data_IF_619921913617
#
_entry.id   IF_619921913617
#
_cell.length_a   1.000
_cell.length_b   1.000
_cell.length_c   1.000
_cell.angle_alpha   90.00
_cell.angle_beta   90.00
_cell.angle_gamma   90.00
#
_symmetry.space_group_name_H-M   'P 1'
#
loop_
_entity.id
_entity.type
_entity.pdbx_description
1 polymer ?
#
# COMPACT_ATOMS: atom_id res chain seq x y z
N UNK A 1 35.27 9.10 39.20
CA UNK A 1 35.09 9.01 37.63
C UNK A 1 33.94 8.63 36.82
N UNK A 2 33.15 9.48 37.21
CA UNK A 2 31.59 9.19 36.38
C UNK A 2 31.79 8.63 35.13
N UNK A 3 31.29 7.72 34.99
CA UNK A 3 31.37 7.20 33.17
C UNK A 3 29.62 7.81 32.86
N UNK A 4 29.70 9.11 31.73
CA UNK A 4 28.60 8.75 31.46
C UNK A 4 28.10 7.70 30.25
N UNK A 5 27.43 7.55 30.64
CA UNK A 5 26.50 6.72 29.39
C UNK A 5 25.59 7.37 28.70
N UNK A 6 26.48 7.64 27.68
CA UNK A 6 24.97 8.11 26.47
C UNK A 6 24.28 7.51 25.96
N UNK A 7 23.08 7.82 26.57
CA UNK A 7 21.92 6.75 26.04
C UNK A 7 21.67 7.10 24.88
N UNK A 8 22.45 6.30 23.54
CA UNK A 8 21.81 7.02 22.27
C UNK A 8 20.15 6.74 21.85
N UNK A 9 19.85 7.92 21.79
CA UNK A 9 17.98 7.60 21.77
C UNK A 9 17.74 7.45 20.45
N UNK A 10 17.51 6.19 19.52
CA UNK A 10 16.64 5.80 18.67
C UNK A 10 15.69 6.10 18.23
N UNK A 11 15.43 7.45 17.41
CA UNK A 11 13.60 7.52 16.58
C UNK A 11 13.99 6.49 15.70
N UNK A 12 12.79 5.89 16.52
CA UNK A 12 11.92 4.77 15.60
C UNK A 12 11.27 5.89 14.37
N UNK A 13 12.11 5.89 13.01
CA UNK A 13 11.06 6.86 12.26
C UNK A 13 10.09 5.78 11.55
N UNK A 14 8.45 6.86 11.60
CA UNK A 14 7.79 6.20 11.06
C UNK A 14 7.66 5.06 10.10
N UNK A 15 6.99 4.17 10.13
CA UNK A 15 7.03 2.89 9.11
C UNK A 15 6.84 3.45 7.45
N UNK A 16 5.77 4.09 7.43
CA UNK A 16 5.59 4.94 5.61
C UNK A 16 6.99 5.62 5.37
N UNK A 17 7.52 6.39 6.00
CA UNK A 17 8.58 6.97 5.93
C UNK A 17 10.07 5.80 5.55
N UNK A 18 9.67 4.86 5.64
CA UNK A 18 11.03 3.65 5.35
C UNK A 18 10.70 3.04 4.00
N UNK A 19 9.14 3.58 3.28
CA UNK A 19 8.92 2.05 2.21
C UNK A 19 9.63 2.98 0.94
N UNK A 20 10.25 2.72 0.45
CA UNK A 20 10.67 2.65 -0.91
C UNK A 20 9.98 2.85 -2.40
N UNK A 21 10.13 2.79 -3.43
CA UNK A 21 9.87 2.36 -4.44
C UNK A 21 9.94 0.69 -4.75
N UNK A 22 11.11 0.56 -4.56
CA UNK A 22 11.63 -0.54 -4.53
C UNK A 22 11.61 -1.55 -3.13
N UNK A 23 11.17 -1.29 -2.55
CA UNK A 23 10.64 -1.51 -1.18
C UNK A 23 9.69 -3.05 -1.61
N UNK A 24 10.06 -4.18 -1.36
CA UNK A 24 9.38 -5.57 -1.33
C UNK A 24 8.28 -5.17 -0.04
N UNK A 25 7.04 -6.25 -1.07
CA UNK A 25 5.98 -6.25 -0.21
C UNK A 25 5.72 -7.06 1.00
N UNK A 26 6.23 -7.13 2.13
CA UNK A 26 6.07 -8.28 3.06
C UNK A 26 5.37 -9.34 2.76
N UNK A 27 4.22 -9.04 2.81
CA UNK A 27 3.47 -10.38 2.33
C UNK A 27 2.94 -11.01 0.65
N UNK A 28 4.23 -10.55 -0.24
CA UNK A 28 4.03 -11.04 -0.93
C UNK A 28 3.59 -12.45 -1.24
N UNK A 29 2.35 -12.85 -1.74
CA UNK A 29 2.38 -14.19 -2.35
C UNK A 29 1.54 -15.17 -0.93
N UNK A 30 1.49 -14.50 0.33
CA UNK A 30 0.33 -14.72 1.57
C UNK A 30 -0.95 -14.54 1.30
N UNK A 31 -1.43 -16.04 1.11
CA UNK A 31 -2.79 -16.04 0.99
C UNK A 31 -3.94 -15.15 1.52
N UNK A 32 -3.17 -15.67 3.35
CA UNK A 32 -4.03 -14.65 3.83
C UNK A 32 -3.87 -13.17 3.84
N UNK A 33 -3.12 -12.60 3.88
CA UNK A 33 -2.63 -11.40 3.12
C UNK A 33 -3.45 -10.63 2.05
N UNK A 34 -3.88 -12.02 0.86
CA UNK A 34 -4.63 -11.53 -0.04
C UNK A 34 -6.12 -11.59 0.29
N UNK A 35 -6.47 -12.11 0.87
CA UNK A 35 -7.89 -12.20 1.59
C UNK A 35 -8.41 -11.00 2.25
N UNK A 36 -7.11 -10.56 3.27
CA UNK A 36 -7.36 -9.48 4.27
C UNK A 36 -7.65 -8.20 3.38
N UNK A 37 -6.68 -7.78 2.17
CA UNK A 37 -6.84 -7.03 1.28
C UNK A 37 -7.91 -7.19 0.15
N UNK A 38 -8.40 -8.33 0.19
CA UNK A 38 -10.20 -8.06 -0.81
C UNK A 38 -11.06 -7.77 0.23
N UNK A 39 -11.04 -8.09 1.84
CA UNK A 39 -11.25 -7.64 2.44
C UNK A 39 -12.06 -6.21 2.70
N UNK A 40 -10.25 -5.82 2.61
CA UNK A 40 -10.08 -4.08 2.90
C UNK A 40 -10.73 -3.34 1.56
N UNK A 41 -10.32 -4.00 0.73
CA UNK A 41 -10.55 -3.35 -0.79
C UNK A 41 -12.39 -2.93 -0.94
N UNK A 42 -12.85 -3.74 -0.24
CA UNK A 42 -14.31 -3.55 -0.07
C UNK A 42 -14.80 -2.57 0.87
N UNK A 43 -14.38 -2.48 1.79
CA UNK A 43 -14.69 -2.10 3.24
C UNK A 43 -14.21 -0.34 2.84
N UNK A 44 -12.72 -0.11 2.40
CA UNK A 44 -12.44 0.90 1.80
C UNK A 44 -13.21 2.16 1.20
N UNK A 45 -13.83 1.04 0.33
CA UNK A 45 -14.58 1.77 -1.05
C UNK A 45 -13.82 1.97 -2.01
N UNK A 46 -12.35 1.22 -2.45
CA UNK A 46 -11.86 0.83 -3.61
C UNK A 46 -12.37 1.26 -4.49
N UNK A 47 -13.68 -0.37 -4.41
CA UNK A 47 -14.77 -0.84 -5.43
C UNK A 47 -15.38 0.46 -6.14
N UNK A 48 -15.06 1.24 -5.04
CA UNK A 48 -15.91 2.65 -5.93
C UNK A 48 -15.73 3.12 -7.21
N UNK A 49 -14.52 3.33 -7.07
CA UNK A 49 -13.57 3.95 -8.27
C UNK A 49 -13.44 2.78 -8.98
N UNK A 50 -12.84 1.71 -8.63
CA UNK A 50 -11.62 0.72 -9.28
C UNK A 50 -12.50 -0.87 -10.05
N UNK A 51 -13.88 -0.76 -9.38
CA UNK A 51 -14.82 -1.83 -9.52
C UNK A 51 -14.58 -2.78 -8.47
N UNK A 52 -15.88 -3.64 -8.55
CA UNK A 52 -15.52 -5.17 -7.54
C UNK A 52 -14.39 -6.28 -8.35
N UNK A 53 -13.99 -6.19 -9.71
CA UNK A 53 -13.38 -6.90 -10.34
C UNK A 53 -11.92 -6.40 -11.05
N UNK A 54 -11.69 -4.92 -10.64
CA UNK A 54 -10.91 -3.90 -10.33
C UNK A 54 -10.66 -3.72 -11.66
N UNK A 55 -11.20 -4.04 -13.20
CA UNK A 55 -11.31 -3.26 -14.42
C UNK A 55 -11.61 -2.39 -14.41
N UNK A 56 -11.80 -1.01 -13.53
CA UNK A 56 -11.96 0.04 -13.61
C UNK A 56 -13.29 0.84 -13.79
N UNK A 57 -13.43 2.21 -13.52
CA UNK A 57 -14.63 3.12 -13.48
C UNK A 57 -14.24 4.34 -13.49
N UNK A 58 -14.31 5.35 -12.49
CA UNK A 58 -13.89 6.68 -12.16
C UNK A 58 -12.30 6.53 -12.04
N UNK A 59 -11.77 5.38 -11.39
CA UNK A 59 -10.52 4.79 -11.20
C UNK A 59 -10.07 3.91 -12.22
N UNK A 60 -8.48 4.15 -12.79
CA UNK A 60 -8.01 2.95 -13.27
C UNK A 60 -7.69 1.58 -13.40
N UNK A 61 -8.44 0.53 -14.21
CA UNK A 61 -8.19 -0.71 -14.63
C UNK A 61 -6.35 -1.13 -13.62
N UNK A 62 -6.92 -1.74 -12.93
CA UNK A 62 -6.12 -2.23 -11.64
C UNK A 62 -5.49 -3.79 -12.01
N UNK A 63 -5.71 -4.50 -12.96
CA UNK A 63 -6.07 -5.71 -13.52
C UNK A 63 -4.90 -5.40 -14.72
N UNK A 64 -4.33 -4.49 -15.70
CA UNK A 64 -3.62 -4.46 -16.93
C UNK A 64 -2.40 -3.94 -16.39
N UNK A 65 -1.56 -3.93 -17.01
CA UNK A 65 -0.20 -3.35 -17.09
C UNK A 65 0.94 -2.03 -16.95
N UNK A 66 -0.30 -1.25 -17.34
CA UNK A 66 -0.35 0.37 -17.51
C UNK A 66 -0.39 0.66 -16.15
N UNK A 67 0.12 1.38 -15.47
CA UNK A 67 0.38 1.92 -14.23
C UNK A 67 1.20 3.75 -14.26
N UNK A 68 0.04 4.11 -14.25
CA UNK A 68 0.56 5.84 -14.14
C UNK A 68 1.19 6.25 -13.27
N UNK A 69 1.25 5.40 -12.23
CA UNK A 69 2.56 5.92 -11.15
C UNK A 69 3.44 5.10 -10.48
N UNK A 70 3.75 3.92 -11.68
CA UNK A 70 4.48 2.87 -11.59
C UNK A 70 4.04 1.83 -10.83
N UNK A 71 4.27 0.26 -11.33
CA UNK A 71 3.86 -0.54 -10.75
C UNK A 71 4.46 -1.84 -9.78
N UNK A 72 5.48 -1.14 -8.94
CA UNK A 72 6.24 -1.91 -8.53
C UNK A 72 5.39 -1.66 -6.71
N UNK A 73 5.92 -3.07 -6.13
CA UNK A 73 5.07 -2.81 -4.63
C UNK A 73 4.83 -1.86 -3.67
N UNK A 74 6.17 -0.77 -3.81
CA UNK A 74 6.19 0.24 -3.10
C UNK A 74 5.63 1.47 -3.76
N UNK A 75 5.44 1.31 -4.95
CA UNK A 75 5.13 2.78 -5.78
C UNK A 75 3.51 2.23 -5.82
N UNK A 76 3.04 1.45 -5.42
CA UNK A 76 1.45 1.02 -5.70
C UNK A 76 1.40 1.26 -4.12
N UNK A 77 2.23 0.78 -2.79
CA UNK A 77 1.94 1.28 -1.43
C UNK A 77 2.05 3.12 -1.81
N UNK A 78 2.75 3.72 -2.17
CA UNK A 78 3.03 5.02 -2.04
C UNK A 78 1.48 5.94 -2.65
N UNK A 79 1.09 5.34 -3.54
CA UNK A 79 0.00 6.15 -4.25
C UNK A 79 -1.39 5.55 -3.58
N UNK A 80 -1.23 4.63 -2.87
CA UNK A 80 -2.36 4.10 -2.05
C UNK A 80 -2.42 5.38 -0.91
N UNK A 81 -1.22 5.17 -0.02
CA UNK A 81 -0.80 6.13 1.11
C UNK A 81 -1.01 7.40 0.87
N UNK A 82 -0.68 7.90 -0.45
CA UNK A 82 -0.67 9.68 -0.73
C UNK A 82 -1.49 10.05 -1.29
N UNK A 83 -2.69 9.21 -2.22
CA UNK A 83 -3.24 9.46 -3.16
C UNK A 83 -2.86 9.95 -4.18
N UNK A 84 -3.20 10.59 -5.34
CA UNK A 84 -3.23 10.90 -6.45
C UNK A 84 -3.20 12.19 -6.97
N UNK A 85 -2.75 13.21 -7.74
CA UNK A 85 -3.47 14.24 -8.19
C UNK A 85 -4.51 14.47 -9.33
N UNK A 86 -4.80 13.07 -9.32
CA UNK A 86 -5.77 12.87 -10.61
C UNK A 86 -7.60 12.25 -9.71
N UNK A 87 -7.25 12.72 -8.23
CA UNK A 87 -8.15 12.55 -7.59
C UNK A 87 -8.42 11.48 -6.67
N UNK A 88 -7.60 10.59 -6.77
CA UNK A 88 -7.42 9.52 -5.34
C UNK A 88 -7.50 9.83 -3.91
N UNK A 89 -7.67 9.34 -3.41
CA UNK A 89 -7.52 10.44 -1.92
C UNK A 89 -6.55 9.38 -1.13
N UNK A 90 -5.66 10.13 -0.26
CA UNK A 90 -5.04 9.29 0.46
C UNK A 90 -5.20 8.86 1.39
N UNK A 91 -5.08 7.39 2.19
CA UNK A 91 -5.46 6.56 3.18
C UNK A 91 -4.39 6.45 3.90
N UNK A 92 -3.20 6.84 3.86
CA UNK A 92 -2.18 6.37 5.03
C UNK A 92 -3.21 6.95 6.81
N UNK A 93 -3.83 7.97 6.66
CA UNK A 93 -5.01 8.20 8.13
C UNK A 93 -5.63 7.11 8.43
N UNK A 94 -5.59 6.50 7.45
CA UNK A 94 -7.21 5.67 7.54
C UNK A 94 -7.19 4.35 7.60
N UNK A 95 -5.89 4.05 6.87
CA UNK A 95 -4.94 2.37 7.34
C UNK A 95 -3.78 2.44 7.50
N UNK A 96 -3.32 1.27 8.43
CA UNK A 96 -2.18 0.89 8.75
C UNK A 96 -1.98 0.92 7.77
N UNK A 97 -0.08 0.72 7.51
CA UNK A 97 1.03 0.13 6.51
C UNK A 97 0.88 -1.30 6.41
N UNK A 98 0.69 -2.07 7.51
CA UNK A 98 0.29 -3.14 7.01
C UNK A 98 -0.94 -3.62 6.27
N UNK A 99 -1.92 -3.04 6.46
CA UNK A 99 -3.17 -2.99 5.83
C UNK A 99 -3.06 -2.88 4.49
N UNK A 100 -2.31 -1.32 3.78
CA UNK A 100 -1.81 -0.81 2.59
C UNK A 100 -1.26 -2.36 1.87
N UNK A 101 -0.48 -2.81 2.78
CA UNK A 101 0.24 -3.62 1.93
C UNK A 101 -0.21 -5.09 1.69
N UNK A 102 -1.52 -5.21 2.44
CA UNK A 102 -2.57 -6.34 2.03
C UNK A 102 -3.19 -5.93 1.11
N UNK A 103 -3.79 -5.06 0.44
CA UNK A 103 -4.07 -4.16 -0.71
C UNK A 103 -3.11 -4.32 -1.51
N UNK A 104 -2.48 -3.88 -1.52
CA UNK A 104 -0.80 -4.53 -2.91
C UNK A 104 -0.88 -5.79 -2.75
N UNK A 105 -0.99 -6.99 -2.23
CA UNK A 105 -1.15 -7.90 -2.02
C UNK A 105 -2.48 -8.75 -2.72
N UNK A 106 -3.39 -8.20 -2.59
CA UNK A 106 -4.48 -8.15 -3.38
C UNK A 106 -4.48 -7.37 -4.82
N UNK A 107 -4.27 -6.79 -4.95
CA UNK A 107 -4.02 -6.04 -6.01
C UNK A 107 -3.09 -7.39 -7.34
N UNK A 108 -2.00 -7.29 -6.58
CA UNK A 108 -0.73 -8.50 -7.57
C UNK A 108 -1.61 -9.55 -7.36
N UNK A 109 -2.35 -10.17 -7.20
CA UNK A 109 -2.99 -11.44 -6.96
C UNK A 109 -3.99 -11.76 -8.52
N UNK A 110 -4.46 -10.38 -8.91
CA UNK A 110 -5.06 -10.19 -10.02
C UNK A 110 -4.14 -9.96 -11.46
N UNK A 111 -2.93 -10.06 -11.25
CA UNK A 111 -1.82 -10.10 -11.99
C UNK A 111 -1.49 -11.32 -12.33
N UNK A 112 -1.61 -12.49 -11.74
CA UNK A 112 -1.50 -13.66 -12.14
C UNK A 112 -2.13 -14.20 -13.41
#
# INVERSE_FOLDING_TARGET
MRRLVLALLMLATPALAQVAADTPNPFEGKADAVEAGHALFGKMNCVGCHAYDLTGGMGPDLTDNSWQYGGKPGEIFHTIAEGTPRGMPSWKDKMTPDEIWQVVSYIHSKHQ
#
